data_IF_193992089130
#
_entry.id   IF_193992089130
#
_cell.length_a   1.000
_cell.length_b   1.000
_cell.length_c   1.000
_cell.angle_alpha   90.00
_cell.angle_beta   90.00
_cell.angle_gamma   90.00
#
_symmetry.space_group_name_H-M   'P 1'
#
loop_
_entity.id
_entity.type
_entity.pdbx_description
1 polymer ?
#
# COMPACT_ATOMS: atom_id res chain seq x y z
N UNK A 1 -14.29 8.64 24.34
CA UNK A 1 -13.49 8.97 22.84
C UNK A 1 -14.03 8.23 21.90
N UNK A 2 -14.75 8.49 20.52
CA UNK A 2 -14.51 8.14 19.54
C UNK A 2 -13.65 6.91 18.59
N UNK A 3 -14.01 5.83 18.46
CA UNK A 3 -13.18 4.70 17.49
C UNK A 3 -12.68 5.22 16.60
N UNK A 4 -11.70 4.86 16.36
CA UNK A 4 -10.66 5.56 14.77
C UNK A 4 -11.49 5.62 13.39
N UNK A 5 -12.07 4.58 13.29
CA UNK A 5 -12.99 4.44 12.25
C UNK A 5 -13.88 5.67 12.16
N UNK A 6 -14.43 6.07 13.30
CA UNK A 6 -15.69 7.02 13.47
C UNK A 6 -15.01 8.29 13.41
N UNK A 7 -13.85 8.46 14.27
CA UNK A 7 -13.23 9.77 14.39
C UNK A 7 -12.86 10.32 12.92
N UNK A 8 -11.97 9.27 11.66
CA UNK A 8 -11.63 9.15 10.09
C UNK A 8 -12.95 9.89 9.90
N UNK A 9 -14.06 9.58 9.81
CA UNK A 9 -15.26 9.45 8.83
C UNK A 9 -15.83 11.05 9.23
N UNK A 10 -15.89 11.10 10.73
CA UNK A 10 -16.10 12.52 11.18
C UNK A 10 -15.62 13.56 10.87
N UNK A 11 -14.13 13.70 10.88
CA UNK A 11 -12.89 14.36 10.32
C UNK A 11 -12.85 14.77 8.83
N UNK A 12 -12.96 13.60 7.97
CA UNK A 12 -13.44 13.44 6.37
C UNK A 12 -14.53 14.85 6.46
N UNK A 13 -15.52 14.20 6.81
CA UNK A 13 -16.49 15.35 6.59
C UNK A 13 -16.47 16.59 7.07
N UNK A 14 -15.32 17.15 8.32
CA UNK A 14 -15.13 18.49 8.43
C UNK A 14 -14.25 18.86 7.28
N UNK A 15 -13.19 17.91 6.93
CA UNK A 15 -12.58 18.23 6.22
C UNK A 15 -12.62 19.15 4.93
N UNK A 16 -13.82 18.01 4.45
CA UNK A 16 -13.99 18.36 3.00
C UNK A 16 -15.52 19.85 2.77
N UNK A 17 -16.01 20.06 4.11
CA UNK A 17 -16.40 20.95 3.86
C UNK A 17 -16.18 22.44 3.84
N UNK A 18 -14.42 22.59 4.35
CA UNK A 18 -13.39 23.59 3.96
C UNK A 18 -12.30 23.24 3.26
N UNK A 19 -12.44 23.12 2.34
CA UNK A 19 -11.32 22.10 1.49
C UNK A 19 -9.64 22.89 1.55
N UNK A 20 -9.73 24.52 1.51
CA UNK A 20 -9.23 25.03 1.14
C UNK A 20 -8.56 25.20 2.89
N UNK A 21 -8.58 25.22 3.88
CA UNK A 21 -8.01 24.57 4.92
C UNK A 21 -7.50 23.53 5.47
N UNK A 22 -8.00 22.56 4.79
CA UNK A 22 -7.52 21.11 5.47
C UNK A 22 -6.85 20.40 4.03
N UNK A 23 -7.20 20.89 2.64
CA UNK A 23 -6.08 20.56 1.74
C UNK A 23 -5.28 21.21 1.15
N UNK A 24 -4.28 21.02 0.21
CA UNK A 24 -3.37 21.62 -0.63
C UNK A 24 -3.84 22.37 -1.85
N UNK A 25 -5.24 22.80 -1.59
CA UNK A 25 -5.80 23.08 -2.95
C UNK A 25 -5.68 24.20 -3.30
N UNK A 26 -4.68 24.91 -3.29
CA UNK A 26 -3.96 25.99 -3.72
C UNK A 26 -2.75 25.28 -5.24
N UNK A 27 -2.29 24.52 -4.48
CA UNK A 27 -1.05 23.30 -5.82
C UNK A 27 -1.90 22.97 -6.34
N UNK A 28 -3.05 22.22 -6.04
CA UNK A 28 -4.45 21.36 -6.90
C UNK A 28 -4.99 22.31 -8.10
N UNK A 29 -5.10 23.65 -7.65
CA UNK A 29 -5.85 24.26 -8.77
C UNK A 29 -4.58 24.96 -9.57
N UNK A 30 -3.51 24.91 -9.34
CA UNK A 30 -2.16 26.11 -9.95
C UNK A 30 -1.94 24.23 -11.25
N UNK A 31 -1.87 23.39 -10.65
CA UNK A 31 -1.57 22.39 -11.27
C UNK A 31 -2.78 21.57 -12.30
N UNK A 32 -3.96 22.46 -12.46
CA UNK A 32 -4.74 22.35 -13.10
C UNK A 32 -6.20 21.51 -12.51
N UNK A 33 -6.23 20.92 -11.64
CA UNK A 33 -6.82 20.26 -11.16
C UNK A 33 -7.89 20.56 -10.62
N UNK A 34 -9.37 20.10 -10.86
CA UNK A 34 -10.86 20.50 -10.59
C UNK A 34 -11.33 19.94 -9.42
N UNK A 35 -11.78 20.49 -8.51
CA UNK A 35 -12.58 19.60 -7.40
C UNK A 35 -14.25 18.95 -7.90
N UNK A 36 -14.43 17.87 -7.81
CA UNK A 36 -15.62 17.27 -8.01
C UNK A 36 -15.96 15.83 -6.80
N UNK A 37 -17.80 15.54 -6.72
CA UNK A 37 -18.12 14.90 -5.99
C UNK A 37 -18.16 13.61 -7.32
N UNK A 38 -17.93 12.32 -6.31
CA UNK A 38 -18.20 11.13 -7.09
C UNK A 38 -19.74 10.58 -6.79
N UNK A 39 -20.23 10.57 -8.14
CA UNK A 39 -22.22 10.02 -8.19
C UNK A 39 -22.30 8.53 -7.45
N UNK A 40 -21.58 7.78 -7.28
CA UNK A 40 -20.89 6.41 -6.93
C UNK A 40 -20.88 6.24 -5.16
N UNK A 41 -20.10 7.02 -4.65
CA UNK A 41 -19.17 6.91 -3.77
C UNK A 41 -19.39 7.90 -2.34
N UNK A 42 -19.50 8.85 -3.17
CA UNK A 42 -20.06 10.14 -2.93
C UNK A 42 -18.97 11.36 -1.95
N UNK A 43 -18.10 10.62 -2.07
CA UNK A 43 -15.97 11.27 -1.91
C UNK A 43 -16.27 12.19 -2.63
N UNK A 44 -15.10 13.18 -2.27
CA UNK A 44 -15.07 14.45 -2.64
C UNK A 44 -13.56 14.21 -3.87
N UNK A 45 -13.13 14.84 -4.91
CA UNK A 45 -12.04 14.06 -5.59
C UNK A 45 -11.55 15.11 -6.45
N UNK A 46 -10.17 15.23 -6.94
CA UNK A 46 -9.70 16.31 -7.58
C UNK A 46 -9.32 15.80 -8.73
N UNK A 47 -9.20 16.19 -10.09
CA UNK A 47 -8.72 15.50 -11.33
C UNK A 47 -8.53 16.67 -12.03
N UNK A 48 -7.98 16.77 -12.83
CA UNK A 48 -7.47 17.52 -14.59
C UNK A 48 -8.47 16.68 -15.59
N UNK A 49 -9.14 16.13 -15.51
CA UNK A 49 -9.49 15.02 -16.28
C UNK A 49 -11.69 15.29 -16.35
N UNK A 50 -11.52 15.06 -17.23
CA UNK A 50 -12.90 15.53 -17.72
C UNK A 50 -14.19 14.26 -16.93
N UNK A 51 -13.54 13.41 -16.11
CA UNK A 51 -14.19 12.19 -15.42
C UNK A 51 -14.95 12.23 -14.60
N UNK A 52 -16.10 11.71 -14.47
CA UNK A 52 -17.46 11.85 -13.23
C UNK A 52 -16.78 11.49 -12.09
N UNK A 53 -16.12 10.44 -11.87
CA UNK A 53 -15.56 8.97 -11.05
C UNK A 53 -14.44 9.15 -10.51
N UNK A 54 -14.56 8.62 -9.20
CA UNK A 54 -13.21 9.22 -8.18
C UNK A 54 -12.18 8.03 -8.46
N UNK A 55 -12.14 7.02 -9.53
CA UNK A 55 -11.00 6.32 -10.05
C UNK A 55 -10.75 5.02 -9.11
N UNK A 56 -11.73 5.21 -7.57
CA UNK A 56 -11.49 3.78 -7.13
C UNK A 56 -11.90 2.80 -7.96
N UNK A 57 -11.56 1.69 -8.01
CA UNK A 57 -11.97 0.22 -8.42
C UNK A 57 -13.48 -0.04 -8.24
N UNK A 58 -14.07 0.14 -7.30
CA UNK A 58 -15.90 0.02 -7.52
C UNK A 58 -16.00 0.97 -7.99
N UNK A 59 -15.69 1.97 -8.28
CA UNK A 59 -16.98 3.50 -9.10
C UNK A 59 -16.16 3.15 -10.30
N UNK A 60 -14.89 2.59 -11.13
CA UNK A 60 -14.57 3.07 -12.04
C UNK A 60 -13.95 1.74 -13.27
N UNK A 61 -14.57 0.71 -12.51
CA UNK A 61 -14.69 -0.38 -12.99
C UNK A 61 -13.22 -1.66 -12.99
N UNK A 62 -13.13 -1.57 -11.50
CA UNK A 62 -11.67 -1.94 -11.70
C UNK A 62 -10.53 -1.97 -12.18
N UNK A 63 -9.13 -2.24 -12.28
CA UNK A 63 -7.73 -1.98 -12.52
C UNK A 63 -8.16 -1.76 -14.01
N UNK A 64 -7.69 -0.68 -14.32
CA UNK A 64 -7.90 0.14 -15.84
C UNK A 64 -6.28 -0.32 -16.36
N UNK A 65 -5.16 -0.21 -15.37
CA UNK A 65 -3.55 -0.34 -16.21
C UNK A 65 -2.81 -1.44 -16.30
N UNK A 66 -3.65 -2.52 -16.30
CA UNK A 66 -2.82 -4.02 -16.38
C UNK A 66 -2.76 -4.04 -17.78
N UNK A 67 -1.70 -4.27 -18.76
CA UNK A 67 -0.97 -3.76 -20.24
C UNK A 67 -1.21 -2.50 -21.07
N UNK A 68 -1.46 -1.08 -19.81
CA UNK A 68 -1.94 -0.28 -20.19
C UNK A 68 -1.64 0.75 -19.24
N UNK A 69 -0.40 0.64 -18.66
CA UNK A 69 -0.28 1.84 -17.85
C UNK A 69 0.29 2.78 -18.48
N UNK A 70 -0.15 4.45 -17.49
CA UNK A 70 -0.03 5.78 -18.08
C UNK A 70 1.66 5.93 -17.86
N UNK A 71 1.85 5.16 -16.76
CA UNK A 71 3.66 5.57 -16.81
C UNK A 71 4.51 5.15 -17.75
N UNK A 72 5.04 6.95 -17.47
CA UNK A 72 6.27 7.29 -18.75
C UNK A 72 7.40 5.59 -18.73
N UNK A 73 7.55 5.52 -17.09
CA UNK A 73 8.53 4.50 -16.94
C UNK A 73 7.89 3.33 -16.35
N UNK A 74 8.87 2.43 -16.77
CA UNK A 74 8.80 0.91 -16.14
C UNK A 74 9.66 0.73 -15.28
N UNK A 75 8.91 0.81 -14.04
CA UNK A 75 10.34 0.87 -12.75
C UNK A 75 10.13 -0.38 -12.21
N UNK A 76 10.82 -1.21 -12.11
CA UNK A 76 11.45 -2.89 -11.05
C UNK A 76 10.52 -2.22 -9.77
N UNK A 77 10.85 -3.31 -8.79
CA UNK A 77 10.37 -2.90 -7.15
C UNK A 77 11.52 -2.31 -6.74
N UNK A 78 13.20 -2.27 -7.06
CA UNK A 78 14.08 -1.80 -6.87
C UNK A 78 14.59 -0.36 -7.28
N UNK A 79 14.15 -0.28 -8.52
CA UNK A 79 14.18 1.36 -9.62
C UNK A 79 13.49 2.02 -8.33
N UNK A 80 11.95 1.71 -7.99
CA UNK A 80 11.17 2.39 -7.44
C UNK A 80 11.73 3.37 -6.12
N UNK A 81 12.39 2.24 -5.42
CA UNK A 81 13.09 3.43 -4.16
C UNK A 81 14.31 4.18 -4.34
N UNK A 82 15.41 3.30 -5.46
CA UNK A 82 16.30 4.41 -5.66
C UNK A 82 16.09 4.76 -6.35
N UNK A 83 15.11 5.39 -7.67
CA UNK A 83 14.68 6.71 -7.93
C UNK A 83 13.79 7.64 -7.27
N UNK A 84 12.93 7.19 -6.19
CA UNK A 84 12.75 7.62 -5.01
C UNK A 84 13.43 8.47 -4.74
N UNK A 85 14.15 7.71 -3.48
CA UNK A 85 15.07 8.39 -2.72
C UNK A 85 16.09 9.69 -3.58
N UNK A 86 16.68 8.96 -4.82
CA UNK A 86 17.01 10.29 -5.78
C UNK A 86 16.26 11.69 -5.73
N UNK A 87 14.98 11.36 -6.18
CA UNK A 87 14.67 12.65 -6.13
C UNK A 87 14.22 13.40 -5.15
N UNK A 88 13.65 12.09 -3.92
CA UNK A 88 13.64 13.29 -2.40
C UNK A 88 14.79 13.84 -1.98
N UNK A 89 15.59 13.33 -2.28
CA UNK A 89 17.44 13.71 -1.26
C UNK A 89 17.71 15.03 -2.44
N UNK A 90 16.95 15.39 -3.59
CA UNK A 90 17.43 16.76 -4.20
C UNK A 90 16.49 17.84 -4.05
N UNK A 91 15.23 17.52 -3.38
CA UNK A 91 14.32 18.03 -2.95
C UNK A 91 14.26 18.74 -1.36
N UNK A 92 15.03 17.93 -0.89
CA UNK A 92 15.85 18.12 0.88
C UNK A 92 15.89 17.38 1.72
N UNK A 93 15.35 16.34 1.10
CA UNK A 93 14.85 14.70 2.50
C UNK A 93 16.58 14.26 2.23
N UNK A 94 16.21 13.81 3.47
CA UNK A 94 17.43 12.27 3.92
C UNK A 94 16.82 11.12 3.51
N UNK A 95 17.52 10.45 2.84
CA UNK A 95 17.12 9.43 3.12
C UNK A 95 17.68 8.17 3.62
N UNK A 96 16.93 7.56 4.61
CA UNK A 96 17.50 6.45 6.15
C UNK A 96 17.64 5.10 5.41
N UNK A 97 17.93 3.85 6.31
CA UNK A 97 18.17 2.86 6.30
C UNK A 97 16.49 2.60 6.79
N UNK A 98 15.89 1.64 6.66
CA UNK A 98 14.94 1.10 6.97
C UNK A 98 15.11 0.79 9.00
N UNK A 99 14.03 0.58 9.52
CA UNK A 99 13.96 -0.32 10.52
C UNK A 99 13.79 -1.73 10.52
N UNK A 100 13.86 -2.37 11.88
CA UNK A 100 13.36 -3.58 12.01
C UNK A 100 12.05 -4.00 11.42
N UNK A 101 11.29 -4.85 11.38
CA UNK A 101 10.24 -5.05 11.35
C UNK A 101 9.24 -5.93 12.71
N UNK A 102 9.81 -6.32 13.75
CA UNK A 102 10.28 -6.04 14.82
C UNK A 102 10.19 -4.92 15.62
N UNK A 103 9.11 -4.32 16.08
CA UNK A 103 8.88 -2.81 16.81
C UNK A 103 9.27 -2.58 18.38
N UNK A 104 10.72 -3.10 18.32
CA UNK A 104 11.06 -3.33 19.67
C UNK A 104 11.71 -1.98 20.52
N UNK A 105 11.14 -0.41 20.49
CA UNK A 105 11.00 0.44 20.59
C UNK A 105 9.93 1.08 21.40
N UNK A 106 8.83 0.01 20.74
CA UNK A 106 7.34 0.19 21.70
C UNK A 106 6.73 -0.82 22.27
N UNK A 107 5.87 -0.66 23.32
CA UNK A 107 5.07 -1.53 23.61
C UNK A 107 3.84 -2.22 23.12
N UNK A 108 3.00 -1.14 22.45
CA UNK A 108 1.73 -1.16 21.97
C UNK A 108 1.26 -1.86 20.75
N UNK A 109 2.72 -2.28 19.81
CA UNK A 109 2.83 -3.71 18.83
C UNK A 109 3.50 -4.09 18.67
N UNK A 110 3.84 -5.75 18.42
CA UNK A 110 4.72 -6.10 18.21
C UNK A 110 5.24 -5.75 16.87
N UNK A 111 4.74 -5.45 15.71
CA UNK A 111 5.37 -5.11 14.48
C UNK A 111 5.07 -4.29 13.80
N UNK A 112 6.09 -3.45 13.08
CA UNK A 112 5.79 -2.18 12.35
C UNK A 112 4.97 -2.41 11.27
N UNK A 113 3.32 -1.63 11.26
CA UNK A 113 2.99 -1.86 10.61
C UNK A 113 2.65 -0.57 9.66
N UNK A 114 3.23 0.64 9.60
CA UNK A 114 3.14 1.98 8.45
C UNK A 114 4.52 2.31 8.84
N UNK A 115 5.10 3.16 7.92
CA UNK A 115 6.48 3.74 7.79
C UNK A 115 6.23 4.59 9.31
N UNK A 116 5.82 5.56 9.90
CA UNK A 116 5.66 6.26 10.54
C UNK A 116 5.33 5.69 11.73
N UNK A 117 5.26 4.19 12.01
CA UNK A 117 5.45 3.71 13.37
C UNK A 117 6.92 3.43 13.83
N UNK A 118 8.04 3.68 13.14
CA UNK A 118 9.35 3.69 13.03
C UNK A 118 9.41 5.05 14.05
N UNK A 119 8.59 6.23 14.31
CA UNK A 119 8.62 7.18 15.02
C UNK A 119 8.25 7.46 16.23
N UNK A 120 6.88 6.69 15.95
CA UNK A 120 5.90 6.85 17.04
C UNK A 120 6.49 5.90 18.39
N UNK A 121 5.83 6.37 19.77
CA UNK A 121 5.54 7.35 19.76
C UNK A 121 6.54 8.84 20.02
N UNK A 122 7.62 8.47 20.52
CA UNK A 122 8.94 9.27 21.04
C UNK A 122 8.76 10.54 19.72
N UNK A 123 8.98 10.28 19.26
CA UNK A 123 9.26 11.54 18.05
C UNK A 123 8.05 12.52 17.71
N UNK A 124 6.78 11.72 17.42
CA UNK A 124 5.44 12.36 17.53
C UNK A 124 5.76 13.22 18.20
N UNK A 125 5.90 12.76 19.54
CA UNK A 125 5.72 13.71 21.06
C UNK A 125 6.62 14.51 21.30
N UNK A 126 7.73 14.17 20.41
CA UNK A 126 9.01 15.69 20.60
C UNK A 126 9.90 15.24 21.62
N UNK A 127 9.64 14.36 22.37
CA UNK A 127 10.33 13.52 23.01
C UNK A 127 11.86 13.26 22.90
N UNK A 128 11.97 12.60 21.81
CA UNK A 128 13.19 12.21 20.85
C UNK A 128 13.19 13.04 19.39
N UNK A 129 14.43 13.70 19.09
CA UNK A 129 14.45 14.20 17.81
C UNK A 129 14.74 13.01 16.46
N UNK A 130 13.93 13.07 15.38
CA UNK A 130 13.75 12.27 14.14
C UNK A 130 15.33 12.32 14.13
N UNK A 131 15.96 11.27 13.03
CA UNK A 131 16.82 11.22 12.95
C UNK A 131 17.51 11.69 11.67
N UNK A 132 16.51 12.58 10.71
CA UNK A 132 16.66 13.31 10.13
C UNK A 132 15.72 14.39 9.88
N UNK A 133 14.99 15.29 9.14
CA UNK A 133 14.45 16.38 9.08
C UNK A 133 14.33 17.23 8.25
N UNK A 134 13.73 16.82 6.67
CA UNK A 134 12.78 15.75 6.33
C UNK A 134 13.06 14.82 5.79
N UNK A 135 12.80 13.78 6.46
CA UNK A 135 12.94 12.26 5.86
C UNK A 135 12.64 11.48 4.81
N UNK A 136 13.13 10.19 4.31
CA UNK A 136 12.38 9.23 3.67
C UNK A 136 12.87 7.94 3.91
N UNK A 137 12.08 6.64 4.05
CA UNK A 137 12.40 5.43 4.49
C UNK A 137 11.36 4.57 3.48
N UNK A 138 12.31 3.34 3.04
CA UNK A 138 11.79 2.19 2.71
C UNK A 138 11.49 1.14 3.63
N UNK A 139 10.20 1.79 4.70
CA UNK A 139 10.10 0.92 5.56
C UNK A 139 9.33 -0.47 5.19
N UNK A 140 9.75 -1.83 5.43
CA UNK A 140 9.55 -2.69 5.51
C UNK A 140 7.92 -3.17 6.59
N UNK A 141 6.86 -3.20 6.33
CA UNK A 141 6.03 -3.69 6.98
C UNK A 141 4.88 -4.75 7.16
N UNK A 142 4.44 -5.34 7.83
CA UNK A 142 4.15 -6.57 8.73
C UNK A 142 2.62 -6.27 8.94
N UNK A 143 1.48 -6.50 7.88
CA UNK A 143 0.19 -6.35 8.11
C UNK A 143 -0.46 -8.16 8.15
N UNK A 144 -1.14 -8.31 9.42
CA UNK A 144 -1.81 -9.38 9.32
C UNK A 144 -3.58 -9.57 8.91
N UNK A 145 -4.07 -8.68 8.94
CA UNK A 145 -5.37 -8.86 8.75
C UNK A 145 -5.93 -9.08 6.93
N UNK A 146 -5.12 -8.74 6.07
CA UNK A 146 -5.51 -9.05 4.82
C UNK A 146 -4.97 -10.41 4.41
N UNK A 147 -4.34 -11.39 5.23
CA UNK A 147 -3.63 -12.94 5.02
C UNK A 147 -4.96 -13.27 4.25
N UNK A 148 -6.26 -13.46 3.89
CA UNK A 148 -7.29 -14.08 2.94
C UNK A 148 -6.78 -13.44 1.78
N UNK A 149 -6.60 -12.09 1.37
CA UNK A 149 -6.72 -11.57 0.35
C UNK A 149 -5.38 -11.95 -0.98
N UNK A 150 -4.74 -11.71 0.19
CA UNK A 150 -3.16 -12.28 -0.03
C UNK A 150 -2.86 -13.81 -1.25
N UNK A 151 -2.44 -13.10 -2.36
CA UNK A 151 -2.55 -14.27 -3.58
C UNK A 151 -3.65 -14.51 -4.47
N UNK A 152 -5.00 -13.21 -3.91
CA UNK A 152 -5.99 -13.84 -4.53
C UNK A 152 -6.36 -12.01 -5.28
N UNK A 153 -5.98 -10.99 -4.70
CA UNK A 153 -6.95 -9.71 -5.24
C UNK A 153 -5.19 -9.35 -5.71
N UNK A 154 -4.31 -10.10 -5.87
CA UNK A 154 -3.09 -9.24 -7.16
C UNK A 154 -2.18 -8.30 -6.00
N UNK A 155 -2.61 -7.82 -5.31
CA UNK A 155 -2.06 -6.29 -4.89
C UNK A 155 -1.75 -6.92 -3.43
N UNK A 156 -2.45 -7.47 -2.34
CA UNK A 156 -2.34 -7.24 -1.22
C UNK A 156 -1.24 -8.54 -1.03
N UNK A 157 -0.65 -8.18 1.09
CA UNK A 157 0.87 -8.48 1.24
C UNK A 157 0.43 -8.66 2.66
N UNK A 158 1.29 -10.07 2.86
CA UNK A 158 1.81 -9.52 4.81
C UNK A 158 2.51 -8.67 4.51
N UNK A 159 3.83 -8.85 4.15
CA UNK A 159 4.95 -7.86 4.04
C UNK A 159 4.92 -7.12 3.20
N UNK A 160 5.14 -5.89 3.32
CA UNK A 160 4.95 -4.95 2.02
C UNK A 160 6.13 -3.80 2.23
N UNK A 161 6.68 -3.10 1.86
CA UNK A 161 7.50 -2.05 1.76
C UNK A 161 6.55 -0.57 1.68
N UNK A 162 6.25 0.38 2.80
CA UNK A 162 6.16 1.49 3.02
C UNK A 162 7.15 2.54 2.60
N UNK A 163 6.82 2.97 1.36
CA UNK A 163 8.14 3.43 1.56
C UNK A 163 6.98 5.21 1.84
N UNK A 164 8.42 5.65 3.16
CA UNK A 164 7.75 6.78 3.62
C UNK A 164 8.31 8.22 3.42
N UNK A 165 7.61 9.38 3.34
CA UNK A 165 8.50 11.02 3.57
C UNK A 165 7.55 11.33 4.59
N UNK A 166 8.27 11.41 5.52
CA UNK A 166 8.34 11.86 7.11
C UNK A 166 8.79 13.39 6.99
N UNK A 167 7.86 14.14 8.02
CA UNK A 167 8.62 15.58 8.48
C UNK A 167 7.86 16.19 9.63
N UNK A 168 8.55 17.02 10.73
CA UNK A 168 8.04 16.78 12.17
C UNK A 168 8.36 18.46 12.59
N UNK A 169 7.18 18.95 12.30
CA UNK A 169 7.35 20.39 12.54
C UNK A 169 6.96 21.16 13.18
N UNK A 170 7.15 22.33 14.16
CA UNK A 170 6.32 23.15 14.71
C UNK A 170 4.99 23.81 13.72
N UNK A 171 3.95 24.38 14.14
CA UNK A 171 3.12 24.87 13.29
C UNK A 171 3.18 25.92 12.34
N UNK A 172 4.26 26.67 13.05
CA UNK A 172 4.54 27.71 12.13
C UNK A 172 5.84 27.40 11.00
N UNK A 173 6.40 26.53 10.97
CA UNK A 173 7.23 25.99 10.07
C UNK A 173 6.62 24.00 8.96
N UNK A 174 5.72 24.18 9.91
CA UNK A 174 4.38 23.13 8.67
C UNK A 174 4.51 23.55 7.41
N UNK A 175 4.57 22.88 6.27
CA UNK A 175 4.73 23.51 4.73
C UNK A 175 3.87 22.68 4.29
N UNK A 176 2.67 22.05 4.06
CA UNK A 176 1.46 21.32 3.72
C UNK A 176 1.67 21.61 2.24
N UNK A 177 1.96 22.44 1.68
CA UNK A 177 1.27 22.77 0.26
C UNK A 177 3.04 22.40 0.17
N UNK A 178 4.20 22.71 0.33
CA UNK A 178 5.63 22.03 -0.27
C UNK A 178 5.16 20.58 -0.42
N UNK A 179 5.30 20.14 1.21
CA UNK A 179 5.05 18.58 1.16
C UNK A 179 3.74 17.29 -0.10
N UNK A 180 2.99 18.56 -0.57
CA UNK A 180 1.96 18.22 -1.34
C UNK A 180 2.53 18.24 -2.85
N UNK A 181 3.57 19.29 -3.42
CA UNK A 181 3.92 19.40 -4.37
C UNK A 181 5.12 18.68 -4.35
N UNK A 182 5.54 18.15 -3.52
CA UNK A 182 6.73 17.40 -3.56
C UNK A 182 6.15 15.69 -3.92
N UNK A 183 5.56 15.17 -3.43
CA UNK A 183 4.83 14.24 -3.79
C UNK A 183 4.10 14.10 -5.36
N UNK A 184 3.77 15.08 -5.61
CA UNK A 184 3.21 15.61 -7.04
C UNK A 184 4.43 15.42 -8.00
N UNK A 185 5.40 15.80 -7.82
CA UNK A 185 6.71 15.66 -8.56
C UNK A 185 7.68 14.08 -8.41
N UNK A 186 6.81 13.82 -7.71
CA UNK A 186 7.41 11.79 -7.85
C UNK A 186 6.25 11.24 -9.22
N UNK A 187 4.72 11.46 -8.69
CA UNK A 187 4.05 11.24 -9.64
C UNK A 187 3.93 11.79 -10.89
N UNK A 188 4.63 13.13 -11.19
CA UNK A 188 4.38 13.63 -12.55
C UNK A 188 6.30 13.44 -12.70
N UNK A 189 6.75 13.38 -12.20
CA UNK A 189 8.09 12.98 -12.89
C UNK A 189 9.59 12.10 -12.39
N UNK A 190 8.76 11.25 -11.58
CA UNK A 190 9.27 9.98 -10.84
C UNK A 190 8.19 8.74 -12.00
N UNK A 191 7.51 8.59 -11.50
CA UNK A 191 6.28 8.15 -12.86
C UNK A 191 6.23 8.54 -13.67
N UNK A 192 6.23 9.92 -14.32
CA UNK A 192 5.78 10.10 -15.56
C UNK A 192 4.69 10.48 -15.69
N UNK A 193 3.20 10.09 -15.03
CA UNK A 193 2.44 10.28 -15.19
C UNK A 193 1.82 11.73 -15.49
N UNK A 194 0.40 11.72 -16.48
CA UNK A 194 0.35 13.25 -16.58
C UNK A 194 -0.99 13.44 -15.72
N UNK A 195 -1.22 14.97 -15.65
CA UNK A 195 -2.17 15.18 -14.18
C UNK A 195 -3.65 14.59 -14.63
N UNK A 196 -4.10 14.60 -16.12
CA UNK A 196 -5.17 13.98 -16.43
C UNK A 196 -5.07 12.08 -15.91
N UNK A 197 -4.02 11.94 -16.35
CA UNK A 197 -4.26 10.49 -15.09
C UNK A 197 -4.13 10.09 -14.03
N UNK A 198 -4.54 11.45 -12.76
CA UNK A 198 -4.00 10.92 -11.70
C UNK A 198 -5.34 11.88 -10.99
N UNK A 199 -5.76 10.81 -9.71
CA UNK A 199 -6.77 11.29 -9.14
C UNK A 199 -6.54 11.76 -7.38
N UNK A 200 -6.68 13.01 -7.01
CA UNK A 200 -6.92 12.71 -5.23
C UNK A 200 -7.82 13.18 -4.99
N UNK A 201 -8.11 12.35 -3.73
CA UNK A 201 -9.37 11.79 -3.03
C UNK A 201 -8.94 12.34 -1.68
N UNK A 202 -9.89 13.10 -1.23
CA UNK A 202 -10.13 14.15 -0.27
C UNK A 202 -10.59 12.98 1.08
N UNK A 203 -9.51 12.96 2.09
CA UNK A 203 -10.03 11.43 2.94
C UNK A 203 -9.61 12.30 4.62
N UNK A 204 -10.32 11.69 5.75
CA UNK A 204 -9.56 11.70 6.71
C UNK A 204 -8.50 10.80 7.32
N UNK A 205 -7.63 10.75 8.42
CA UNK A 205 -7.15 10.01 8.91
C UNK A 205 -6.81 9.73 10.81
N UNK A 206 -7.29 8.79 11.11
CA UNK A 206 -7.35 8.71 12.59
C UNK A 206 -7.05 7.53 13.18
N UNK A 207 -5.86 7.25 13.53
CA UNK A 207 -4.76 6.30 14.30
C UNK A 207 -3.83 6.71 15.52
N UNK A 208 -4.27 5.71 16.51
CA UNK A 208 -3.02 5.61 17.77
C UNK A 208 -3.42 7.29 18.42
N UNK A 209 -5.03 7.78 18.63
CA UNK A 209 -4.96 8.31 19.30
C UNK A 209 -5.14 9.87 18.72
N UNK A 210 -4.44 9.77 17.27
CA UNK A 210 -4.18 10.95 16.79
C UNK A 210 -4.96 11.13 15.05
N UNK A 211 -5.35 12.57 14.77
CA UNK A 211 -6.15 12.88 13.24
C UNK A 211 -5.72 14.00 12.67
N UNK A 212 -6.11 13.66 11.38
CA UNK A 212 -5.18 14.41 10.29
C UNK A 212 -6.40 14.54 9.19
N UNK A 213 -6.31 15.49 8.16
CA UNK A 213 -6.43 15.42 6.88
C UNK A 213 -5.51 14.14 5.65
N UNK A 214 -5.76 13.69 5.07
CA UNK A 214 -5.53 12.71 3.99
C UNK A 214 -6.33 13.41 2.75
N UNK A 215 -4.80 13.07 1.48
CA UNK A 215 -4.90 12.94 0.37
C UNK A 215 -4.41 11.42 -0.35
N UNK A 216 -5.29 10.52 -0.70
CA UNK A 216 -5.10 9.29 -1.34
C UNK A 216 -4.84 9.61 -2.82
N UNK A 217 -4.01 9.13 -3.54
CA UNK A 217 -3.71 9.36 -4.89
C UNK A 217 -3.67 8.49 -6.02
N UNK A 218 -4.44 8.32 -6.88
CA UNK A 218 -5.11 7.22 -7.44
C UNK A 218 -4.87 7.36 -8.58
N UNK A 219 -4.73 6.46 -9.89
CA UNK A 219 -4.80 6.21 -11.01
C UNK A 219 -5.05 4.85 -12.00
N UNK A 220 -6.08 4.74 -12.44
CA UNK A 220 -6.53 3.73 -13.72
C UNK A 220 -6.90 2.53 -12.75
N UNK A 221 -7.97 3.38 -11.14
CA UNK A 221 -8.60 1.84 -10.41
C UNK A 221 -7.10 1.48 -8.72
N UNK A 222 -5.99 1.95 -9.22
CA UNK A 222 -5.11 2.17 -8.02
C UNK A 222 -4.77 3.30 -7.17
N UNK A 223 -4.60 2.73 -6.32
CA UNK A 223 -4.34 3.78 -4.73
C UNK A 223 -2.69 3.47 -4.75
N UNK A 224 -2.17 4.45 -5.75
CA UNK A 224 -0.27 4.54 -5.63
C UNK A 224 -0.01 5.24 -3.81
N UNK A 225 -0.46 5.68 -3.03
CA UNK A 225 -0.58 6.05 -1.84
C UNK A 225 -1.40 7.17 -1.48
N UNK A 226 -0.40 7.47 -0.32
CA UNK A 226 -2.11 8.70 0.73
C UNK A 226 -0.61 9.39 1.22
N UNK A 227 -1.43 10.73 1.43
CA UNK A 227 -0.40 11.43 2.12
C UNK A 227 -1.36 12.21 3.53
N UNK A 228 -0.89 11.79 4.56
CA UNK A 228 -1.71 12.16 5.99
C UNK A 228 -0.79 13.06 6.32
N UNK A 229 -1.56 14.34 7.42
CA UNK A 229 -1.14 15.36 7.69
C UNK A 229 -1.72 15.46 9.37
N UNK A 230 -1.00 14.71 9.99
CA UNK A 230 -1.05 14.24 11.63
C UNK A 230 -1.45 16.06 11.99
N UNK A 231 -2.26 16.25 12.87
CA UNK A 231 -2.28 17.94 13.18
C UNK A 231 -3.07 17.78 14.46
N UNK A 232 -3.58 17.17 14.45
CA UNK A 232 -4.26 17.27 16.28
C UNK A 232 -4.28 15.52 16.85
N UNK A 233 -4.28 16.00 18.43
CA UNK A 233 -4.42 14.50 19.17
C UNK A 233 -6.27 14.43 19.27
N UNK A 234 -7.06 13.33 19.64
CA UNK A 234 -7.66 13.43 20.37
C UNK A 234 -7.40 12.78 21.68
N UNK A 235 -8.84 14.18 22.92
CA UNK A 235 -8.31 13.63 24.16
C UNK A 235 -9.91 13.73 24.62
N UNK A 236 -10.39 13.23 26.00
CA UNK A 236 -11.53 13.52 26.35
C UNK A 236 -12.52 14.60 26.31
N UNK A 237 -11.87 15.50 26.06
CA UNK A 237 -12.37 17.13 25.99
C UNK A 237 -12.71 17.67 24.85
N UNK A 238 -11.80 16.55 23.95
CA UNK A 238 -12.28 17.03 22.54
C UNK A 238 -11.10 16.91 21.46
N UNK A 239 -10.20 17.43 19.99
CA UNK A 239 -9.74 17.56 19.26
C UNK A 239 -8.73 18.59 19.74
N UNK A 240 -7.24 18.57 20.29
CA UNK A 240 -6.14 19.49 20.37
C UNK A 240 -5.38 19.63 19.45
N UNK A 241 -4.48 20.86 19.05
CA UNK A 241 -3.67 20.83 18.08
C UNK A 241 -2.47 20.05 18.63
N UNK A 242 -1.80 19.68 17.76
CA UNK A 242 -0.35 18.60 18.03
C UNK A 242 1.04 20.30 18.10
N UNK A 243 1.10 19.79 19.32
CA UNK A 243 2.96 21.02 19.35
C UNK A 243 4.08 20.96 17.95
N UNK A 244 4.26 19.87 17.72
CA UNK A 244 4.64 18.99 16.07
C UNK A 244 3.82 18.48 15.56
N UNK A 245 3.16 19.02 14.07
CA UNK A 245 2.61 18.19 13.31
C UNK A 245 3.33 17.68 12.52
N UNK A 246 2.76 16.32 11.80
CA UNK A 246 3.43 15.33 11.35
C UNK A 246 2.95 15.19 9.84
N UNK A 247 4.07 15.04 8.75
CA UNK A 247 3.78 14.63 7.77
C UNK A 247 4.03 13.04 7.61
N UNK A 248 2.51 12.33 7.44
CA UNK A 248 2.74 11.03 7.40
C UNK A 248 2.10 10.53 5.90
N UNK A 249 3.44 10.42 4.96
CA UNK A 249 3.04 9.71 3.65
C UNK A 249 3.69 8.42 3.79
N UNK A 250 2.29 7.69 3.24
CA UNK A 250 3.12 6.14 2.96
C UNK A 250 2.52 5.67 1.63
N UNK A 251 3.53 5.08 0.65
CA UNK A 251 3.82 4.78 -0.61
C UNK A 251 3.58 3.42 -0.79
N UNK A 252 3.00 2.07 -1.38
CA UNK A 252 3.21 1.20 -1.95
C UNK A 252 4.27 1.04 -2.61
N UNK A 253 5.66 0.71 -2.11
CA UNK A 253 6.42 0.18 -3.42
C UNK A 253 6.24 -0.87 -4.66
N UNK A 254 5.55 -1.73 -4.26
CA UNK A 254 5.12 -3.09 -4.66
C UNK A 254 4.46 -2.26 -5.66
N UNK A 255 3.48 -1.55 -5.31
CA UNK A 255 1.84 -0.61 -5.75
C UNK A 255 2.48 0.23 -7.42
N UNK A 256 3.76 0.85 -6.38
CA UNK A 256 4.00 1.67 -7.51
C UNK A 256 4.89 0.65 -8.74
N UNK A 257 5.65 -0.08 -8.03
CA UNK A 257 6.24 -1.04 -9.53
C UNK A 257 5.37 -1.67 -10.92
N UNK A 258 4.28 -2.63 -9.61
CA UNK A 258 3.10 -3.19 -10.72
C UNK A 258 2.32 -2.08 -11.38
N UNK A 259 2.11 -0.99 -11.11
CA UNK A 259 1.10 -0.02 -11.91
C UNK A 259 2.04 0.53 -12.84
N UNK A 260 3.89 1.08 -12.71
CA UNK A 260 4.47 1.23 -13.66
C UNK A 260 4.80 0.48 -14.83
N UNK A 261 4.76 -1.07 -14.43
CA UNK A 261 5.01 -2.10 -15.59
C UNK A 261 3.82 -2.01 -15.78
N UNK A 262 2.24 -2.38 -15.34
CA UNK A 262 0.81 -2.84 -16.05
C UNK A 262 1.06 -4.11 -16.29
N UNK A 263 2.11 -4.83 -14.95
CA UNK A 263 1.86 -6.29 -14.68
C UNK A 263 0.69 -7.05 -14.52
N UNK A 264 0.64 -8.58 -14.87
CA UNK A 264 -0.61 -9.20 -14.51
C UNK A 264 -0.60 -8.91 -12.96
N UNK A 265 0.39 -9.35 -12.13
CA UNK A 265 0.03 -9.09 -10.32
C UNK A 265 1.39 -8.57 -10.14
N UNK A 266 1.22 -7.38 -8.89
CA UNK A 266 2.10 -7.13 -8.02
C UNK A 266 3.56 -7.86 -7.66
N UNK A 267 2.99 -9.50 -7.62
CA UNK A 267 4.04 -10.58 -7.41
C UNK A 267 5.05 -10.16 -8.41
N UNK A 268 4.92 -10.73 -9.70
CA UNK A 268 5.62 -10.62 -10.84
C UNK A 268 6.55 -9.12 -10.83
N UNK A 269 6.02 -8.52 -10.15
CA UNK A 269 6.99 -7.00 -10.37
C UNK A 269 7.65 -6.92 -9.11
N UNK A 270 7.49 -7.61 -7.99
CA UNK A 270 8.15 -7.70 -7.01
C UNK A 270 9.11 -8.43 -6.53
N UNK A 271 8.83 -9.77 -7.20
CA UNK A 271 9.41 -10.73 -7.06
C UNK A 271 9.85 -11.98 -7.89
N UNK A 272 10.46 -11.11 -8.85
CA UNK A 272 10.27 -11.91 -10.11
C UNK A 272 10.89 -13.07 -10.73
N UNK A 273 11.88 -13.22 -10.19
CA UNK A 273 12.89 -14.73 -9.97
C UNK A 273 12.43 -15.43 -8.76
N UNK A 274 11.70 -15.25 -8.21
CA UNK A 274 10.88 -16.14 -6.97
C UNK A 274 9.70 -16.89 -7.64
N UNK A 275 8.54 -15.99 -8.55
CA UNK A 275 7.55 -16.00 -9.00
C UNK A 275 8.29 -17.46 -10.49
N UNK A 276 9.42 -17.26 -11.57
CA UNK A 276 9.77 -17.77 -12.61
C UNK A 276 10.40 -19.63 -11.85
N UNK A 277 10.71 -18.92 -10.34
CA UNK A 277 11.25 -20.53 -9.74
C UNK A 277 9.91 -21.36 -9.42
N UNK A 278 8.77 -20.66 -8.83
CA UNK A 278 8.04 -21.42 -8.46
C UNK A 278 7.20 -21.96 -9.81
N UNK A 279 7.26 -21.29 -10.35
CA UNK A 279 6.33 -21.81 -11.63
C UNK A 279 7.06 -22.70 -12.90
N UNK A 280 8.27 -22.83 -12.75
CA UNK A 280 9.51 -24.05 -12.68
C UNK A 280 9.38 -25.27 -11.84
N UNK A 281 8.73 -25.05 -10.98
CA UNK A 281 8.90 -26.55 -10.28
C UNK A 281 7.49 -26.60 -9.57
N UNK A 282 6.68 -25.94 -9.43
CA UNK A 282 4.84 -26.27 -10.19
C UNK A 282 4.81 -26.28 -11.33
N UNK A 283 3.95 -27.37 -11.98
CA UNK A 283 3.37 -27.54 -13.31
C UNK A 283 2.41 -26.65 -13.66
N UNK A 284 2.35 -25.21 -12.66
CA UNK A 284 1.48 -24.52 -12.93
C UNK A 284 1.55 -23.42 -14.12
N UNK A 285 0.62 -23.50 -15.30
CA UNK A 285 1.05 -22.36 -16.10
C UNK A 285 0.26 -21.11 -15.83
N UNK A 286 0.70 -19.61 -16.22
CA UNK A 286 -0.18 -18.53 -15.68
C UNK A 286 -0.75 -18.71 -17.29
N UNK A 287 -2.14 -18.83 -17.47
CA UNK A 287 -2.73 -18.62 -18.29
C UNK A 287 -2.89 -16.66 -18.26
N UNK A 288 -2.11 -16.01 -19.25
CA UNK A 288 -2.47 -14.86 -19.69
C UNK A 288 -3.48 -14.19 -19.64
N UNK A 289 -4.52 -14.71 -20.68
CA UNK A 289 -5.79 -14.31 -21.27
C UNK A 289 -6.88 -14.60 -19.67
N UNK A 290 -7.11 -15.42 -19.60
CA UNK A 290 -7.74 -15.86 -18.33
C UNK A 290 -7.31 -14.70 -17.30
N UNK A 291 -5.64 -14.37 -16.81
CA UNK A 291 -5.77 -13.64 -15.59
C UNK A 291 -5.71 -11.98 -15.99
N UNK A 292 -5.63 -11.40 -17.39
CA UNK A 292 -6.29 -10.04 -17.85
C UNK A 292 -7.41 -9.97 -17.64
N UNK A 293 -8.46 -10.61 -18.16
CA UNK A 293 -10.12 -10.32 -17.81
C UNK A 293 -10.22 -10.73 -16.51
N UNK A 294 -9.29 -11.72 -15.71
CA UNK A 294 -9.82 -11.72 -14.38
C UNK A 294 -9.48 -10.61 -13.13
N UNK A 295 -8.27 -10.22 -13.08
CA UNK A 295 -7.58 -9.09 -12.64
C UNK A 295 -8.17 -8.29 -12.46
N UNK A 296 -8.71 -7.15 -13.54
CA UNK A 296 -9.78 -6.14 -13.16
C UNK A 296 -10.98 -6.73 -12.30
N UNK A 297 -11.35 -7.18 -11.97
CA UNK A 297 -12.03 -7.61 -11.24
C UNK A 297 -11.73 -8.54 -9.55
N UNK A 298 -10.49 -8.75 -9.41
CA UNK A 298 -9.91 -9.63 -8.43
C UNK A 298 -9.68 -8.32 -7.14
N UNK A 299 -9.47 -7.30 -7.22
CA UNK A 299 -10.05 -5.84 -5.98
C UNK A 299 -11.38 -6.57 -5.30
N UNK A 300 -12.50 -6.75 -5.92
CA UNK A 300 -13.88 -7.01 -5.52
C UNK A 300 -13.86 -8.44 -4.73
N UNK A 301 -12.57 -9.46 -4.79
CA UNK A 301 -12.82 -10.56 -3.89
C UNK A 301 -12.18 -9.88 -2.34
N UNK A 302 -11.71 -8.71 -2.25
CA UNK A 302 -11.84 -8.37 -0.85
C UNK A 302 -12.42 -9.09 0.28
N UNK A 303 -11.84 -9.60 1.20
CA UNK A 303 -12.32 -10.54 1.78
C UNK A 303 -13.35 -9.49 2.93
N UNK A 304 -12.55 -8.88 3.36
CA UNK A 304 -12.91 -7.50 4.21
C UNK A 304 -13.99 -6.58 3.67
N UNK A 305 -13.93 -6.14 2.46
CA UNK A 305 -15.44 -5.41 1.38
C UNK A 305 -16.10 -6.18 1.32
N UNK A 306 -16.15 -7.57 0.71
CA UNK A 306 -17.56 -7.87 0.27
C UNK A 306 -18.32 -8.74 1.11
N UNK A 307 -19.37 -8.48 1.13
CA UNK A 307 -20.64 -9.18 2.06
C UNK A 307 -20.37 -10.53 1.56
N UNK A 308 -20.39 -10.95 0.48
CA UNK A 308 -20.85 -12.24 -0.10
C UNK A 308 -19.56 -12.84 -1.07
N UNK A 309 -19.01 -12.99 -0.40
CA UNK A 309 -17.80 -13.34 -1.58
C UNK A 309 -17.95 -14.86 -2.68
N UNK A 310 -18.88 -15.36 -2.34
CA UNK A 310 -19.59 -16.68 -2.91
C UNK A 310 -20.15 -16.10 -3.98
N UNK A 311 -20.76 -15.21 -3.82
CA UNK A 311 -21.48 -14.28 -4.93
C UNK A 311 -20.66 -13.48 -5.84
N UNK A 312 -19.83 -12.72 -5.05
CA UNK A 312 -18.63 -11.93 -5.89
C UNK A 312 -17.64 -13.27 -7.14
N UNK A 313 -17.41 -14.43 -6.71
CA UNK A 313 -17.21 -15.64 -7.54
C UNK A 313 -18.19 -16.03 -9.25
N UNK A 314 -19.25 -15.86 -8.47
CA UNK A 314 -20.50 -15.84 -9.72
C UNK A 314 -20.40 -14.74 -10.47
N UNK A 315 -20.47 -13.45 -9.89
CA UNK A 315 -20.67 -12.67 -11.11
C UNK A 315 -19.68 -12.04 -11.67
N UNK A 316 -18.08 -12.36 -11.01
CA UNK A 316 -17.30 -12.29 -12.06
C UNK A 316 -17.46 -13.59 -12.80
N UNK A 317 -17.52 -14.91 -12.37
CA UNK A 317 -17.78 -15.55 -13.90
C UNK A 317 -18.57 -15.62 -14.56
N UNK A 318 -19.73 -15.07 -14.41
CA UNK A 318 -21.11 -14.79 -15.28
C UNK A 318 -20.19 -13.41 -16.49
N UNK A 319 -19.00 -12.73 -15.90
CA UNK A 319 -18.79 -11.13 -16.82
C UNK A 319 -17.55 -12.00 -17.29
N UNK A 320 -17.03 -13.10 -17.47
CA UNK A 320 -15.52 -13.86 -17.99
C UNK A 320 -16.71 -14.72 -18.85
N UNK A 321 -17.76 -15.33 -18.66
CA UNK A 321 -18.10 -16.32 -19.19
C UNK A 321 -17.58 -17.56 -19.77
N UNK A 322 -17.23 -18.09 -18.50
CA UNK A 322 -16.37 -18.94 -17.52
C UNK A 322 -17.60 -19.71 -16.16
N UNK A 323 -17.35 -21.08 -16.82
CA UNK A 323 -17.86 -21.68 -15.22
C UNK A 323 -17.07 -21.52 -13.97
N UNK A 324 -18.25 -20.85 -12.72
CA UNK A 324 -17.37 -20.30 -11.57
C UNK A 324 -16.73 -21.53 -10.94
N UNK A 325 -16.69 -22.70 -11.00
CA UNK A 325 -15.60 -24.25 -10.54
C UNK A 325 -14.91 -24.17 -11.19
N UNK A 326 -14.66 -24.22 -13.13
CA UNK A 326 -13.70 -23.75 -13.39
C UNK A 326 -12.82 -22.72 -13.56
N UNK A 327 -13.18 -21.23 -13.15
CA UNK A 327 -13.03 -20.48 -12.67
C UNK A 327 -12.33 -20.64 -11.68
N UNK A 328 -12.31 -20.62 -10.41
CA UNK A 328 -11.95 -21.64 -9.04
C UNK A 328 -10.68 -22.38 -9.46
N UNK A 329 -10.68 -23.39 -10.33
CA UNK A 329 -9.80 -24.58 -10.19
C UNK A 329 -8.14 -24.36 -10.65
N UNK A 330 -8.96 -22.82 -11.55
CA UNK A 330 -7.22 -21.87 -12.51
C UNK A 330 -7.32 -21.21 -11.43
N UNK A 331 -7.68 -20.68 -10.95
CA UNK A 331 -7.26 -19.04 -9.98
C UNK A 331 -6.52 -19.77 -8.74
N UNK A 332 -7.12 -20.85 -8.20
CA UNK A 332 -6.93 -21.12 -6.90
C UNK A 332 -5.37 -21.85 -7.00
N UNK A 333 -5.22 -22.34 -7.43
CA UNK A 333 -3.73 -22.99 -7.10
C UNK A 333 -2.42 -21.60 -7.73
N UNK A 334 -2.85 -20.85 -8.57
CA UNK A 334 -1.85 -20.00 -8.66
C UNK A 334 -1.95 -18.79 -7.73
N UNK A 335 -3.17 -18.51 -7.19
CA UNK A 335 -3.11 -17.44 -6.17
C UNK A 335 -2.60 -17.92 -4.55
N UNK A 336 -2.63 -19.46 -4.53
CA UNK A 336 -1.59 -19.95 -3.39
C UNK A 336 -0.08 -20.13 -3.85
N UNK A 337 0.02 -20.39 -4.79
CA UNK A 337 1.65 -20.11 -5.26
C UNK A 337 2.49 -18.84 -4.94
N UNK A 338 1.31 -17.72 -5.25
CA UNK A 338 1.98 -16.38 -5.11
C UNK A 338 1.89 -15.87 -3.60
N UNK A 339 1.15 -16.88 -2.71
CA UNK A 339 0.62 -16.97 -1.38
C UNK A 339 2.06 -17.16 -0.47
N UNK A 340 2.30 -18.20 -1.11
CA UNK A 340 3.79 -19.29 -0.42
C UNK A 340 5.22 -17.91 -1.31
N UNK A 341 5.00 -17.14 -2.01
CA UNK A 341 6.10 -16.49 -2.96
C UNK A 341 6.15 -15.36 -1.34
N UNK A 342 4.96 -14.52 -1.83
CA UNK A 342 4.86 -13.73 -0.38
C UNK A 342 4.89 -13.74 0.81
N UNK A 343 4.76 -14.83 1.74
CA UNK A 343 4.36 -15.51 3.18
C UNK A 343 6.17 -16.08 3.42
N UNK A 344 6.74 -16.38 2.31
CA UNK A 344 8.64 -16.81 2.82
C UNK A 344 9.07 -15.40 2.79
N UNK A 345 8.55 -14.22 1.73
CA UNK A 345 9.36 -13.31 2.00
C UNK A 345 9.10 -12.51 3.40
N UNK A 346 8.15 -12.43 3.78
CA UNK A 346 7.55 -11.65 5.18
C UNK A 346 7.95 -12.39 6.39
N UNK A 347 8.28 -13.85 6.40
CA UNK A 347 8.83 -14.47 6.97
C UNK A 347 10.54 -14.70 7.28
N UNK A 348 11.42 -14.45 6.00
CA UNK A 348 12.96 -14.00 5.54
C UNK A 348 12.76 -12.86 6.39
N UNK A 349 11.88 -12.15 6.10
CA UNK A 349 12.40 -10.57 6.92
C UNK A 349 12.24 -10.50 8.39
N UNK A 350 11.52 -10.69 8.56
CA UNK A 350 11.01 -11.10 10.29
C UNK A 350 11.84 -12.18 10.87
N UNK A 351 12.42 -12.87 10.72
CA UNK A 351 13.40 -14.12 10.94
C UNK A 351 14.27 -13.25 11.04
N UNK A 352 14.97 -12.59 9.98
CA UNK A 352 16.45 -11.69 9.75
C UNK A 352 16.47 -10.50 11.00
N UNK A 353 15.56 -10.00 11.48
CA UNK A 353 15.06 -8.88 12.38
C UNK A 353 14.79 -9.47 13.49
N UNK A 354 15.01 -10.93 13.73
CA UNK A 354 15.19 -11.95 14.89
C UNK A 354 13.76 -11.70 15.37
N UNK A 355 12.61 -11.71 14.96
CA UNK A 355 11.59 -12.22 15.06
C UNK A 355 10.52 -13.44 14.85
N UNK A 356 10.50 -14.66 15.80
CA UNK A 356 10.03 -15.57 15.41
C UNK A 356 8.86 -16.36 15.76
N UNK A 357 8.56 -17.68 14.58
CA UNK A 357 7.39 -17.87 15.10
C UNK A 357 7.20 -18.27 16.38
N UNK A 358 5.91 -18.20 16.85
CA UNK A 358 5.63 -18.83 18.43
C UNK A 358 4.07 -18.86 18.57
N UNK A 359 4.19 -19.63 19.82
CA UNK A 359 2.53 -19.48 19.78
C UNK A 359 1.57 -18.32 20.73
N UNK A 360 2.28 -17.36 20.70
CA UNK A 360 2.30 -16.36 21.78
C UNK A 360 2.21 -14.63 21.07
N UNK A 361 1.53 -13.81 20.99
CA UNK A 361 2.00 -12.48 20.64
C UNK A 361 2.21 -12.61 19.36
N UNK A 362 2.87 -11.07 18.14
CA UNK A 362 3.02 -11.46 17.05
C UNK A 362 4.05 -13.24 16.50
N UNK A 363 4.71 -13.37 17.45
CA UNK A 363 5.26 -14.77 17.13
C UNK A 363 4.25 -15.94 15.93
N UNK A 364 2.95 -15.65 16.98
CA UNK A 364 1.64 -16.41 16.66
C UNK A 364 1.17 -16.24 15.26
N UNK A 365 1.15 -14.76 14.52
CA UNK A 365 1.03 -14.18 13.39
C UNK A 365 1.91 -14.56 12.43
N UNK A 366 3.16 -14.64 12.72
CA UNK A 366 4.54 -15.77 11.72
C UNK A 366 4.14 -16.98 11.58
N UNK A 367 3.66 -17.73 12.62
CA UNK A 367 3.36 -19.07 12.82
C UNK A 367 2.22 -19.21 11.71
N UNK A 368 1.46 -18.64 11.77
CA UNK A 368 0.10 -18.68 11.21
C UNK A 368 0.68 -18.35 9.44
N UNK A 369 1.29 -18.09 9.16
CA UNK A 369 1.60 -17.41 7.33
C UNK A 369 2.62 -18.80 7.18
N UNK A 370 3.37 -18.77 7.83
CA UNK A 370 4.28 -20.30 7.67
C UNK A 370 3.51 -21.62 7.82
N UNK A 371 2.33 -21.77 8.55
CA UNK A 371 1.56 -22.98 8.57
C UNK A 371 0.73 -22.91 7.23
N UNK A 372 0.16 -21.48 6.67
CA UNK A 372 -0.25 -21.07 5.25
C UNK A 372 0.20 -21.92 4.62
N UNK A 373 1.73 -21.20 4.08
CA UNK A 373 2.23 -21.63 3.09
C UNK A 373 2.28 -23.35 2.98
N UNK A 374 3.28 -23.74 4.22
CA UNK A 374 3.54 -25.26 4.08
C UNK A 374 2.31 -25.93 3.90
N UNK A 375 1.12 -25.49 4.10
CA UNK A 375 -0.51 -26.12 3.95
C UNK A 375 -0.97 -26.17 2.18
N UNK A 376 -0.64 -25.04 1.72
CA UNK A 376 -0.40 -24.90 0.39
C UNK A 376 0.26 -25.98 -0.66
N UNK A 377 2.11 -25.90 -0.11
CA UNK A 377 2.46 -26.95 -0.91
C UNK A 377 1.93 -28.05 -0.60
N UNK A 378 1.70 -28.26 0.43
CA UNK A 378 1.02 -30.06 0.69
C UNK A 378 -0.48 -30.27 0.30
N UNK A 379 -0.88 -29.20 0.19
CA UNK A 379 -2.03 -29.21 -0.32
C UNK A 379 -2.11 -29.41 -1.76
N UNK A 380 -1.44 -29.30 -2.66
CA UNK A 380 -0.92 -29.19 -4.02
C UNK A 380 0.22 -29.75 -4.70
N UNK A 381 0.58 -31.15 -3.76
CA UNK A 381 1.80 -31.51 -3.88
C UNK A 381 2.99 -31.45 -4.55
N UNK A 382 3.39 -29.80 -4.25
CA UNK A 382 4.52 -28.83 -4.86
C UNK A 382 5.59 -29.59 -3.84
N UNK A 383 7.05 -30.25 -4.93
CA UNK A 383 7.64 -30.04 -4.27
C UNK A 383 8.56 -29.08 -3.75
N UNK A 384 8.28 -28.43 -2.96
CA UNK A 384 8.81 -26.71 -2.70
C UNK A 384 9.88 -27.05 -1.19
N UNK A 385 10.78 -26.62 -1.28
CA UNK A 385 11.33 -26.06 0.24
C UNK A 385 11.44 -24.43 0.38
N UNK A 386 10.53 -24.01 1.61
CA UNK A 386 10.59 -22.98 2.15
C UNK A 386 11.80 -22.20 2.07
N UNK A 387 12.75 -23.33 2.41
CA UNK A 387 14.57 -22.39 2.69
C UNK A 387 15.10 -21.80 1.14
N UNK A 388 14.74 -22.59 0.27
CA UNK A 388 15.26 -22.60 -1.00
C UNK A 388 14.60 -21.18 -1.45
N UNK A 389 12.84 -20.94 -1.25
CA UNK A 389 12.98 -19.85 -1.90
C UNK A 389 13.03 -18.64 -0.87
N UNK A 390 13.06 -18.69 0.28
CA UNK A 390 14.05 -17.44 1.02
C UNK A 390 15.37 -17.46 1.29
N UNK A 391 15.80 -18.23 0.27
CA UNK A 391 17.54 -18.15 -0.63
C UNK A 391 17.30 -17.32 -2.02
N UNK A 392 16.40 -17.03 -2.57
CA UNK A 392 15.64 -16.34 -3.72
C UNK A 392 15.27 -14.98 -3.36
N UNK A 393 14.90 -15.15 -2.90
CA UNK A 393 14.48 -13.85 -2.09
C UNK A 393 15.71 -12.75 -1.55
N UNK A 394 16.05 -13.92 -0.89
CA UNK A 394 17.81 -12.82 -0.31
C UNK A 394 18.90 -12.37 -1.41
N UNK A 395 18.96 -13.51 -2.20
CA UNK A 395 19.64 -13.24 -3.68
C UNK A 395 18.92 -11.96 -4.07
N UNK A 396 18.09 -11.73 -4.50
CA UNK A 396 17.11 -10.70 -5.44
C UNK A 396 17.13 -9.28 -4.84
N UNK A 397 16.88 -9.47 -3.33
CA UNK A 397 17.21 -7.94 -2.61
C UNK A 397 18.16 -7.71 -2.06
N UNK A 398 19.41 -8.59 -2.40
CA UNK A 398 20.41 -8.20 -2.31
C UNK A 398 21.17 -6.82 -2.89
N UNK A 399 20.57 -6.28 -3.97
CA UNK A 399 20.92 -4.45 -3.97
C UNK A 399 20.52 -3.55 -3.43
N UNK A 400 19.82 -3.74 -2.29
CA UNK A 400 18.98 -3.15 -1.48
C UNK A 400 20.04 -2.74 0.28
N UNK A 401 20.30 -3.83 0.27
CA UNK A 401 20.94 -3.69 1.20
C UNK A 401 22.22 -2.82 1.71
#
# INVERSE_FOLDING_TARGET
MLIDKEMKLKFKETASKDPDKYYSTRVLKEEGFKRKQCPKCRTFFWTAADSETCDNPECSGGFRFIDNSPSKYKLDYIEVWTKFSKIFNKLGYTPIPRYPVAARWREDTDFVQASIYDFQPYVVSGEVEPPANPLTVPQLCLRFNDIDNVGLTGSHYTGFVMIGQHAFMPPERYDQEKYFSDIHTWLKTGLGIKNEEITFHEDGWAGGGNVGPCMEFFSRGLELGNQVYITHEQTPSGLKELNLKVLDMGMGQERNAWFSQGASTSYETTFPTVIKKLTKATDIEIDKNLMKNFLPYSAYLNVDEASNIKKVWIDISQKLNVDVNELRSKILPLAALYSVAEHSRALLVAIADSALPSNVGGGYNLRVILRRALSFITKYKWDLNLSDICEEHSKYLKPLN
#
